data_IF_387622638117
#
_entry.id   IF_387622638117
#
_cell.length_a   1.000
_cell.length_b   1.000
_cell.length_c   1.000
_cell.angle_alpha   90.00
_cell.angle_beta   90.00
_cell.angle_gamma   90.00
#
_symmetry.space_group_name_H-M   'P 1'
#
loop_
_entity.id
_entity.type
_entity.pdbx_description
1 polymer ?
#
# COMPACT_ATOMS: atom_id res chain seq x y z
N UNK A 1 6.06 13.80 -35.41
CA UNK A 1 5.34 14.09 -34.64
C UNK A 1 4.28 13.48 -34.51
N UNK A 2 3.21 13.83 -35.42
CA UNK A 2 2.14 13.37 -35.44
C UNK A 2 1.94 11.75 -35.39
N UNK A 3 3.03 11.31 -36.53
CA UNK A 3 2.38 9.40 -35.88
C UNK A 3 3.24 8.91 -34.67
N UNK A 4 4.34 9.66 -34.20
CA UNK A 4 4.19 9.43 -32.34
C UNK A 4 3.03 9.49 -31.83
N UNK A 5 2.55 10.75 -31.95
CA UNK A 5 1.21 10.88 -31.03
C UNK A 5 0.06 9.77 -31.24
N UNK A 6 0.10 9.63 -32.93
CA UNK A 6 -1.41 8.74 -32.50
C UNK A 6 -0.75 7.17 -32.11
N UNK A 7 0.59 6.91 -32.45
CA UNK A 7 0.64 5.63 -31.94
C UNK A 7 0.46 5.35 -30.21
N UNK A 8 1.29 6.59 -29.67
CA UNK A 8 1.43 6.68 -28.26
C UNK A 8 -0.15 6.66 -27.86
N UNK A 9 -1.37 7.25 -28.85
CA UNK A 9 -3.23 7.40 -28.03
C UNK A 9 -3.38 5.27 -28.25
N UNK A 10 -2.86 4.99 -29.34
CA UNK A 10 -3.48 3.91 -29.74
C UNK A 10 -3.31 2.30 -29.04
N UNK A 11 -1.25 2.48 -28.59
CA UNK A 11 -0.99 2.06 -27.15
C UNK A 11 -1.89 2.56 -26.53
N UNK A 12 -2.70 2.41 -25.91
CA UNK A 12 -3.37 2.78 -23.99
C UNK A 12 -2.29 2.80 -23.30
N UNK A 13 -1.96 3.46 -22.66
CA UNK A 13 -0.96 4.05 -21.82
C UNK A 13 -0.80 2.78 -20.91
N UNK A 14 0.10 1.52 -21.28
CA UNK A 14 0.23 0.38 -20.49
C UNK A 14 1.06 0.78 -19.58
N UNK A 15 1.41 2.02 -19.47
CA UNK A 15 2.46 1.94 -18.76
C UNK A 15 2.41 1.81 -17.55
N UNK A 16 3.18 1.22 -16.77
CA UNK A 16 2.80 0.12 -15.12
C UNK A 16 3.11 1.60 -14.17
N UNK A 17 3.47 3.03 -14.94
CA UNK A 17 4.40 3.90 -13.79
C UNK A 17 2.89 4.93 -13.28
N UNK A 18 2.22 4.64 -13.45
CA UNK A 18 1.21 5.91 -13.07
C UNK A 18 1.00 6.26 -11.38
N UNK A 19 0.98 4.84 -10.60
CA UNK A 19 0.79 5.18 -9.16
C UNK A 19 2.21 4.99 -8.45
N UNK A 20 3.26 5.03 -9.25
CA UNK A 20 4.56 4.57 -8.50
C UNK A 20 4.88 5.83 -7.77
N UNK A 21 5.38 6.63 -6.91
CA UNK A 21 5.80 7.71 -6.52
C UNK A 21 6.44 8.04 -7.47
N UNK A 22 6.48 9.07 -7.90
CA UNK A 22 6.73 10.32 -8.68
C UNK A 22 8.09 10.60 -8.23
N UNK A 23 9.65 10.04 -8.62
CA UNK A 23 10.94 10.17 -8.15
C UNK A 23 11.15 11.82 -7.46
N UNK A 24 10.64 11.57 -6.29
CA UNK A 24 10.92 12.28 -5.06
C UNK A 24 12.50 12.80 -5.28
N UNK A 25 13.13 14.04 -4.72
CA UNK A 25 14.20 14.58 -4.74
C UNK A 25 15.43 13.26 -4.25
N UNK A 26 16.59 13.15 -5.04
CA UNK A 26 17.44 11.81 -5.01
C UNK A 26 17.77 12.16 -3.55
N UNK A 27 17.23 11.32 -2.67
CA UNK A 27 17.33 11.62 -0.97
C UNK A 27 18.22 9.75 -0.98
N UNK A 28 19.07 10.23 -0.01
CA UNK A 28 19.98 8.81 0.72
C UNK A 28 19.43 7.90 1.78
N UNK A 29 18.14 8.63 1.76
CA UNK A 29 16.97 7.44 2.81
C UNK A 29 16.20 6.77 1.34
N UNK A 30 15.80 5.49 1.42
CA UNK A 30 15.00 4.65 0.79
C UNK A 30 13.81 4.80 0.99
N UNK A 31 12.82 5.03 -0.04
CA UNK A 31 11.48 5.66 -0.76
C UNK A 31 10.96 4.71 -0.26
N UNK A 32 10.05 4.66 0.78
CA UNK A 32 8.78 3.71 1.03
C UNK A 32 7.29 3.97 0.49
N UNK A 33 7.10 2.64 0.20
CA UNK A 33 5.65 2.61 -0.79
C UNK A 33 5.03 1.06 0.08
N UNK A 34 3.34 1.41 -0.28
CA UNK A 34 2.49 0.33 0.29
C UNK A 34 1.91 -0.16 -0.90
N UNK A 35 1.88 -1.55 -0.82
CA UNK A 35 0.59 -1.98 -1.65
C UNK A 35 0.19 -3.56 -1.51
N UNK A 36 -0.72 -4.08 -1.85
CA UNK A 36 -1.73 -5.65 -1.39
C UNK A 36 -1.42 -6.52 -2.14
N UNK A 37 -1.60 -7.40 -1.57
CA UNK A 37 -1.66 -9.15 -2.23
C UNK A 37 -2.44 -9.83 -1.95
N UNK A 38 -2.88 -11.20 -2.79
CA UNK A 38 -3.55 -12.07 -1.79
C UNK A 38 -2.75 -12.62 -1.31
N UNK A 39 -3.37 -13.69 -1.05
CA UNK A 39 -2.12 -14.77 0.24
C UNK A 39 -1.71 -15.85 -0.92
N UNK A 40 -1.62 -15.69 -1.96
CA UNK A 40 -0.69 -16.27 -2.94
C UNK A 40 1.19 -14.95 -3.52
N UNK A 41 0.49 -14.18 -2.64
CA UNK A 41 1.41 -13.06 -2.62
C UNK A 41 1.25 -12.30 -4.29
N UNK A 42 0.26 -12.60 -5.46
CA UNK A 42 -0.06 -11.66 -6.55
C UNK A 42 -0.34 -10.21 -6.51
N UNK A 43 -0.17 -9.58 -6.63
CA UNK A 43 -0.43 -8.08 -6.61
C UNK A 43 -2.24 -7.87 -7.10
N UNK A 44 -2.69 -6.95 -6.39
CA UNK A 44 -4.06 -6.96 -6.25
C UNK A 44 -4.19 -5.63 -6.54
N UNK A 45 -5.12 -5.06 -7.97
CA UNK A 45 -5.78 -4.02 -8.66
C UNK A 45 -6.66 -2.82 -7.01
N UNK A 46 -5.73 -2.63 -6.13
CA UNK A 46 -6.36 -2.14 -5.18
C UNK A 46 -7.16 -0.77 -5.32
N UNK A 47 -6.71 0.57 -6.09
CA UNK A 47 -7.34 1.30 -6.75
C UNK A 47 -8.95 0.84 -8.11
N UNK A 48 -8.90 0.04 -8.06
CA UNK A 48 -10.20 -0.81 -8.97
C UNK A 48 -10.76 -1.12 -8.24
N UNK A 49 -10.49 -2.27 -7.49
CA UNK A 49 -11.20 -3.03 -6.10
C UNK A 49 -11.99 -2.45 -5.14
N UNK A 50 -10.98 -0.83 -4.42
CA UNK A 50 -11.47 -0.02 -3.26
C UNK A 50 -11.54 1.03 -3.57
N UNK A 51 -11.06 1.68 -4.35
CA UNK A 51 -10.75 3.24 -5.22
C UNK A 51 -9.43 3.90 -4.49
N UNK A 52 -8.96 3.04 -3.73
CA UNK A 52 -7.56 3.78 -3.15
C UNK A 52 -6.64 3.84 -4.21
N UNK A 53 -5.49 4.72 -4.01
CA UNK A 53 -4.20 4.44 -4.77
C UNK A 53 -3.35 3.94 -3.54
N UNK A 54 -2.24 3.56 -4.19
CA UNK A 54 -0.81 3.57 -3.43
C UNK A 54 -0.31 4.26 -1.71
N UNK A 55 -0.40 5.81 -2.50
CA UNK A 55 -0.10 7.34 -1.58
C UNK A 55 -1.42 7.11 -0.93
N UNK A 56 -2.65 7.12 -0.93
CA UNK A 56 -3.96 6.96 0.04
C UNK A 56 -3.43 5.66 1.32
N UNK A 57 -3.31 4.64 0.46
CA UNK A 57 -3.19 3.50 1.72
C UNK A 57 -2.05 4.10 2.60
N UNK A 58 -0.83 4.04 2.26
CA UNK A 58 0.15 4.63 2.96
C UNK A 58 -0.27 5.51 4.14
N UNK A 59 -1.33 6.80 3.53
CA UNK A 59 -1.85 7.73 4.39
C UNK A 59 -2.64 7.22 5.29
N UNK A 60 -3.51 6.41 4.77
CA UNK A 60 -4.39 5.35 6.01
C UNK A 60 -3.44 4.56 7.17
N UNK A 61 -2.44 3.91 6.49
CA UNK A 61 -1.60 3.45 7.93
C UNK A 61 -0.96 4.50 8.80
N UNK A 62 -0.15 5.52 8.06
CA UNK A 62 0.60 6.37 8.88
C UNK A 62 -0.55 6.96 9.42
N UNK A 63 -1.44 7.74 9.18
CA UNK A 63 -2.49 8.19 10.38
C UNK A 63 -3.07 7.03 11.24
N UNK A 64 -3.15 6.42 11.25
CA UNK A 64 -4.05 5.19 12.21
C UNK A 64 -2.82 5.47 13.55
N UNK A 65 -1.68 5.02 12.98
CA UNK A 65 -0.10 4.65 13.67
C UNK A 65 0.07 6.10 14.46
N UNK A 66 -0.40 7.58 13.75
CA UNK A 66 -0.18 8.56 14.40
C UNK A 66 -1.44 9.13 15.66
N UNK A 67 -2.00 8.08 15.36
CA UNK A 67 -3.59 8.56 16.56
C UNK A 67 -3.30 7.78 17.40
N UNK A 68 -2.90 6.12 17.06
CA UNK A 68 -2.21 5.35 18.20
C UNK A 68 -1.06 6.21 19.12
N UNK A 69 -0.02 6.57 18.80
CA UNK A 69 1.09 7.49 19.39
C UNK A 69 0.55 8.23 19.93
N UNK A 70 -0.40 9.17 19.58
CA UNK A 70 -1.31 10.48 20.16
C UNK A 70 -1.98 10.18 21.67
N UNK A 71 -2.95 9.36 21.25
CA UNK A 71 -3.71 8.26 22.39
C UNK A 71 -3.26 7.61 23.20
N UNK A 72 -2.10 7.26 23.49
CA UNK A 72 -1.33 6.70 24.16
C UNK A 72 0.16 7.25 24.69
N UNK A 73 0.06 8.50 24.53
CA UNK A 73 0.91 9.33 25.05
C UNK A 73 2.73 8.58 24.43
N UNK A 74 2.64 8.44 23.63
CA UNK A 74 4.13 7.58 22.81
C UNK A 74 5.18 9.01 21.77
N UNK A 75 6.40 8.81 22.33
CA UNK A 75 7.16 9.33 21.79
C UNK A 75 7.29 9.44 20.01
N UNK A 76 6.97 8.41 19.31
CA UNK A 76 6.90 8.57 17.79
C UNK A 76 6.36 7.06 17.35
N UNK A 77 6.18 7.08 16.39
CA UNK A 77 5.85 5.60 15.61
C UNK A 77 6.91 4.44 16.15
N UNK A 78 7.65 4.59 16.61
CA UNK A 78 8.78 3.31 16.63
C UNK A 78 8.74 3.16 18.21
N UNK A 79 8.13 3.53 18.86
CA UNK A 79 7.72 3.29 20.27
C UNK A 79 6.79 2.36 20.32
N UNK A 80 5.54 2.02 19.25
CA UNK A 80 4.67 1.46 19.27
C UNK A 80 4.51 -0.10 19.50
N UNK A 81 4.16 -0.46 20.28
CA UNK A 81 4.78 -2.11 20.73
C UNK A 81 3.99 -3.37 19.34
N UNK A 82 5.17 -3.72 18.74
CA UNK A 82 4.60 -5.01 18.15
C UNK A 82 3.69 -5.75 17.78
N UNK A 83 2.99 -5.86 18.96
CA UNK A 83 1.31 -6.59 19.02
C UNK A 83 0.15 -5.71 18.61
N UNK A 84 0.24 -4.46 19.05
CA UNK A 84 -0.16 -3.17 18.75
C UNK A 84 -0.53 -2.77 17.31
N UNK A 85 1.27 -2.22 17.06
CA UNK A 85 1.22 -2.42 15.26
C UNK A 85 0.52 -2.93 14.93
N UNK A 86 0.47 -4.53 14.87
CA UNK A 86 0.09 -5.54 14.33
C UNK A 86 -1.54 -5.51 13.98
N UNK A 87 -1.84 -4.96 15.15
CA UNK A 87 -3.40 -4.70 15.50
C UNK A 87 -4.13 -3.91 14.75
N UNK A 88 -3.16 -2.82 14.73
CA UNK A 88 -3.49 -1.28 13.87
C UNK A 88 -4.19 -1.28 12.54
N UNK A 89 -2.97 -2.31 11.88
CA UNK A 89 -2.41 -2.51 10.45
C UNK A 89 -3.22 -3.50 10.05
N UNK A 90 -3.85 -4.28 10.74
CA UNK A 90 -4.68 -5.65 10.69
C UNK A 90 -6.46 -4.39 10.26
N UNK A 91 -6.76 -3.52 11.48
CA UNK A 91 -8.22 -2.60 11.25
C UNK A 91 -8.11 -1.89 10.10
N UNK A 92 -6.74 -1.38 9.68
CA UNK A 92 -6.62 -0.32 8.12
C UNK A 92 -6.90 -1.72 7.07
N UNK A 93 -6.42 -3.08 7.10
CA UNK A 93 -6.79 -4.02 6.16
C UNK A 93 -8.21 -4.33 6.08
N UNK A 94 -8.29 -4.87 7.09
CA UNK A 94 -10.54 -4.59 7.24
C UNK A 94 -11.27 -3.51 6.57
N UNK A 95 -10.78 -2.46 6.73
CA UNK A 95 -11.21 -0.82 6.32
C UNK A 95 -11.10 -1.30 4.76
N UNK A 96 -10.40 -1.82 4.51
CA UNK A 96 -10.52 -1.93 2.73
C UNK A 96 -11.57 -3.18 2.30
N UNK A 97 -11.26 -3.94 2.98
CA UNK A 97 -12.37 -5.06 2.72
C UNK A 97 -13.85 -4.39 2.68
N UNK A 98 -14.20 -3.45 3.64
CA UNK A 98 -15.37 -2.97 3.87
C UNK A 98 -15.90 -1.78 2.91
N UNK A 99 -14.57 -1.36 2.34
CA UNK A 99 -14.88 -0.12 1.10
C UNK A 99 -15.05 -0.92 -0.15
N UNK A 100 -14.34 -1.82 -0.31
CA UNK A 100 -14.62 -2.54 -1.38
C UNK A 100 -15.89 -3.65 -1.49
N UNK A 101 -16.54 -3.82 -0.53
CA UNK A 101 -18.09 -4.10 -0.38
C UNK A 101 -18.71 -3.48 -0.61
N UNK A 102 -18.71 -1.88 -0.21
CA UNK A 102 -19.52 -0.65 -0.51
C UNK A 102 -19.40 -0.65 -1.84
N UNK A 103 -18.58 -0.88 -2.64
CA UNK A 103 -18.55 -0.60 -4.19
C UNK A 103 -18.98 -1.52 -5.26
N UNK A 104 -19.18 -2.62 -4.38
CA UNK A 104 -19.75 -3.73 -4.99
C UNK A 104 -18.84 -5.04 -5.74
N UNK A 105 -17.41 -4.78 -5.01
CA UNK A 105 -16.22 -5.77 -5.38
C UNK A 105 -16.06 -6.35 -4.03
N UNK A 106 -15.44 -7.34 -4.46
CA UNK A 106 -14.65 -7.90 -3.20
C UNK A 106 -13.39 -8.40 -3.19
N UNK A 107 -12.43 -7.69 -2.10
CA UNK A 107 -11.14 -8.52 -1.77
C UNK A 107 -11.58 -10.28 -1.54
N UNK A 108 -10.10 -10.74 -2.46
CA UNK A 108 -9.92 -12.08 -1.49
C UNK A 108 -10.10 -12.39 -0.31
N UNK A 109 -10.12 -13.93 -0.22
CA UNK A 109 -10.42 -14.71 0.91
C UNK A 109 -8.49 -14.31 1.86
N UNK A 110 -7.89 -13.69 1.54
CA UNK A 110 -6.51 -13.78 2.06
C UNK A 110 -6.22 -12.13 1.40
N UNK A 111 -5.63 -11.16 2.11
CA UNK A 111 -4.91 -10.18 1.88
C UNK A 111 -3.62 -9.49 2.56
N UNK A 112 -2.42 -9.55 2.02
CA UNK A 112 -1.59 -9.13 2.50
C UNK A 112 -1.15 -7.79 2.53
N UNK A 113 -0.67 -7.03 3.27
CA UNK A 113 0.24 -5.70 3.40
C UNK A 113 1.33 -5.85 3.11
N UNK A 114 2.02 -4.96 1.73
CA UNK A 114 3.83 -4.82 1.35
C UNK A 114 3.82 -3.18 2.12
N UNK A 115 5.71 -3.34 2.03
CA UNK A 115 5.85 -2.26 2.35
C UNK A 115 7.01 -2.66 1.10
N UNK A 116 7.11 -1.65 0.11
CA UNK A 116 8.29 -1.60 -0.86
C UNK A 116 9.14 -0.52 -0.50
N UNK A 117 10.75 -0.73 -0.40
CA UNK A 117 11.75 0.13 -0.10
C UNK A 117 12.78 0.13 -1.21
N UNK A 118 12.39 1.04 -1.94
CA UNK A 118 13.30 1.66 -3.32
C UNK A 118 14.72 2.88 -2.59
N UNK A 119 16.04 1.73 -2.75
CA UNK A 119 17.14 2.03 -2.81
C UNK A 119 17.77 2.43 -3.80
N UNK A 120 18.28 3.40 -3.82
CA UNK A 120 18.39 4.67 -4.42
C UNK A 120 20.25 4.42 -4.54
N UNK A 121 20.93 3.85 -6.12
CA UNK A 121 22.46 3.93 -5.19
C UNK A 121 22.96 4.52 -7.01
N UNK A 122 24.25 4.64 -7.27
CA UNK A 122 25.04 5.51 -8.40
C UNK A 122 24.74 4.73 -9.64
N UNK A 123 24.52 3.60 -9.40
CA UNK A 123 24.46 2.58 -10.43
C UNK A 123 22.70 1.74 -10.84
N UNK A 124 22.33 2.77 -10.23
CA UNK A 124 20.06 2.16 -10.71
C UNK A 124 19.88 2.19 -8.93
N UNK A 125 18.70 1.22 -9.00
CA UNK A 125 17.71 1.22 -8.29
C UNK A 125 18.08 -0.76 -7.45
N UNK A 126 17.75 -0.69 -6.32
CA UNK A 126 17.34 -2.32 -5.64
C UNK A 126 15.64 -1.56 -5.37
N UNK A 127 14.86 -3.17 -4.83
CA UNK A 127 13.92 -3.02 -4.42
C UNK A 127 14.47 -4.03 -2.70
N UNK A 128 13.69 -3.79 -1.54
CA UNK A 128 13.17 -4.49 -0.77
C UNK A 128 12.30 -4.75 -0.22
N UNK A 129 11.38 -6.16 0.30
CA UNK A 129 9.79 -6.19 0.52
C UNK A 129 9.80 -6.71 1.76
N UNK A 130 8.99 -6.04 2.55
CA UNK A 130 8.70 -6.42 3.99
C UNK A 130 6.95 -6.81 4.06
N UNK A 131 6.40 -7.73 4.59
CA UNK A 131 5.11 -7.84 5.07
C UNK A 131 4.86 -7.09 6.17
N UNK A 132 4.24 -6.45 6.45
CA UNK A 132 3.59 -5.50 7.41
C UNK A 132 2.43 -6.48 7.98
N UNK A 133 1.52 -6.83 7.72
CA UNK A 133 0.70 -7.56 8.43
C UNK A 133 -0.18 -8.32 6.88
N UNK A 134 -0.96 -9.33 7.78
CA UNK A 134 -2.11 -10.05 6.47
C UNK A 134 -3.44 -10.51 7.38
N UNK A 135 -4.27 -10.78 6.69
CA UNK A 135 -5.91 -10.91 6.87
C UNK A 135 -6.38 -12.02 6.50
N UNK A 136 -7.04 -12.36 6.93
CA UNK A 136 -8.53 -13.53 6.39
C UNK A 136 -9.26 -12.70 6.55
N UNK A 137 -10.42 -12.12 4.87
CA UNK A 137 -10.99 -11.45 5.22
C UNK A 137 -12.46 -12.91 5.37
N UNK A 138 -12.34 -14.04 4.99
CA UNK A 138 -13.44 -15.02 5.54
C UNK A 138 -13.75 -15.06 7.04
N UNK A 139 -12.36 -14.72 7.63
CA UNK A 139 -12.52 -14.72 9.06
C UNK A 139 -13.69 -13.47 9.92
N UNK A 140 -14.56 -13.73 10.73
CA UNK A 140 -15.09 -12.68 11.55
C UNK A 140 -13.88 -11.54 11.72
N UNK A 141 -14.27 -10.14 12.03
CA UNK A 141 -13.26 -9.44 12.33
C UNK A 141 -13.23 -9.06 14.09
N UNK A 142 -12.00 -9.02 14.15
CA UNK A 142 -11.95 -9.08 15.85
C UNK A 142 -12.66 -7.62 16.48
N UNK A 143 -13.08 -8.11 17.95
CA UNK A 143 -13.92 -6.90 18.15
C UNK A 143 -13.31 -5.67 18.64
#
# INVERSE_FOLDING_TARGET
MALIAALSLTIRENYPFSHFPMYGNPNSRPVDYYFLTDGSGEPLPVAALTGETAPRIKKRMITQELKYVKDHHLKDRAAIPPENLTEIRTRVLSGFVTQARSRGSSLPPEIQLWKGLIHQHNQGYSESFEQEAAVNTAAPSPP
#
